data_IF_704543706342
#
_entry.id   IF_704543706342
#
_cell.length_a   1.000
_cell.length_b   1.000
_cell.length_c   1.000
_cell.angle_alpha   90.00
_cell.angle_beta   90.00
_cell.angle_gamma   90.00
#
_symmetry.space_group_name_H-M   'P 1'
#
loop_
_entity.id
_entity.type
_entity.pdbx_description
1 polymer ?
#
# COMPACT_ATOMS: atom_id res chain seq x y z
N UNK A 1 -8.48 14.62 36.58
CA UNK A 1 -7.53 13.87 36.14
C UNK A 1 -7.11 14.31 34.55
N UNK A 2 -6.11 14.95 33.91
CA UNK A 2 -5.76 15.36 32.61
C UNK A 2 -5.01 13.66 32.61
N UNK A 3 -5.81 13.73 31.39
CA UNK A 3 -5.16 12.42 30.83
C UNK A 3 -4.18 12.95 29.80
N UNK A 4 -3.07 12.81 30.38
CA UNK A 4 -1.85 13.16 29.28
C UNK A 4 -1.72 12.51 28.30
N UNK A 5 -2.05 12.64 27.29
CA UNK A 5 -2.01 12.18 25.91
C UNK A 5 -0.61 12.65 25.43
N UNK A 6 0.37 11.75 26.32
CA UNK A 6 1.66 12.02 25.72
C UNK A 6 1.91 11.49 24.42
N UNK A 7 2.36 12.43 23.54
CA UNK A 7 2.63 12.60 21.88
C UNK A 7 3.10 11.18 21.55
N UNK A 8 2.63 9.94 21.09
CA UNK A 8 3.31 8.71 20.69
C UNK A 8 4.42 9.51 19.39
N UNK A 9 5.64 8.92 19.80
CA UNK A 9 6.23 9.20 18.80
C UNK A 9 6.01 8.68 17.58
N UNK A 10 5.46 9.46 16.79
CA UNK A 10 5.41 8.90 15.21
C UNK A 10 6.60 8.24 14.64
N UNK A 11 7.00 6.82 14.50
CA UNK A 11 7.91 6.08 13.56
C UNK A 11 7.84 6.64 12.52
N UNK A 12 8.57 8.00 11.80
CA UNK A 12 8.60 8.25 10.46
C UNK A 12 8.63 6.93 9.50
N UNK A 13 9.30 6.19 10.00
CA UNK A 13 10.30 5.00 8.78
C UNK A 13 8.90 4.13 8.61
N UNK A 14 8.44 3.52 9.49
CA UNK A 14 7.18 2.96 10.05
C UNK A 14 5.83 2.90 9.60
N UNK A 15 6.13 4.67 9.53
CA UNK A 15 4.52 5.21 9.14
C UNK A 15 5.06 4.85 6.99
N UNK A 16 5.90 5.60 6.72
CA UNK A 16 6.50 5.78 5.15
C UNK A 16 6.38 4.08 4.91
N UNK A 17 6.64 2.74 5.64
CA UNK A 17 6.37 1.97 5.20
C UNK A 17 5.05 1.31 4.95
N UNK A 18 4.02 2.00 6.21
CA UNK A 18 2.69 1.52 5.56
C UNK A 18 2.56 2.14 4.52
N UNK A 19 3.03 3.43 4.26
CA UNK A 19 1.85 4.40 3.32
C UNK A 19 2.37 3.49 2.35
N UNK A 20 3.91 3.27 1.84
CA UNK A 20 4.71 2.65 0.33
C UNK A 20 3.64 1.33 -0.16
N UNK A 21 3.14 0.39 1.50
CA UNK A 21 2.49 -0.68 1.81
C UNK A 21 0.75 -0.50 0.74
N UNK A 22 0.31 0.19 1.44
CA UNK A 22 -1.06 0.65 0.75
C UNK A 22 -0.92 1.52 -0.28
N UNK A 23 0.18 2.13 -0.74
CA UNK A 23 0.07 2.48 -2.48
C UNK A 23 -0.01 1.65 -2.88
N UNK A 24 1.02 0.69 -3.07
CA UNK A 24 1.40 -0.63 -3.92
C UNK A 24 0.12 -1.60 -3.77
N UNK A 25 -0.87 -1.95 -2.80
CA UNK A 25 -1.92 -2.44 -2.43
C UNK A 25 -3.13 -1.72 -3.55
N UNK A 26 -3.34 -0.36 -3.92
CA UNK A 26 -4.10 0.21 -4.36
C UNK A 26 -3.85 0.42 -6.07
N UNK A 27 -2.87 -0.07 -6.54
CA UNK A 27 -1.82 -0.48 -7.16
C UNK A 27 -2.71 -1.55 -8.49
N UNK A 28 -2.48 -2.93 -7.29
CA UNK A 28 -2.84 -3.87 -7.73
C UNK A 28 -4.48 -4.06 -7.44
N UNK A 29 -4.81 -3.32 -7.00
CA UNK A 29 -6.52 -3.39 -7.18
C UNK A 29 -6.90 -2.63 -8.28
N UNK A 30 -6.43 -1.77 -8.67
CA UNK A 30 -6.56 -1.10 -10.07
C UNK A 30 -6.56 -2.21 -10.94
N UNK A 31 -5.28 -2.60 -10.96
CA UNK A 31 -5.10 -3.77 -12.38
C UNK A 31 -5.88 -4.90 -12.70
N UNK A 32 -6.40 -5.32 -10.91
CA UNK A 32 -7.13 -6.27 -10.89
C UNK A 32 -8.71 -6.01 -11.45
N UNK A 33 -9.20 -4.71 -11.20
CA UNK A 33 -10.07 -4.15 -11.83
C UNK A 33 -10.63 -3.53 -13.32
N UNK A 34 -9.11 -3.52 -13.94
CA UNK A 34 -9.65 -3.39 -15.51
C UNK A 34 -9.15 -4.84 -16.59
N UNK A 35 -8.32 -5.47 -15.68
CA UNK A 35 -7.89 -6.66 -16.43
C UNK A 35 -9.29 -7.34 -16.71
N UNK A 36 -8.84 -7.68 -18.32
CA UNK A 36 -10.09 -8.49 -19.15
C UNK A 36 -9.73 -10.21 -18.79
N UNK A 37 -8.52 -10.14 -18.04
CA UNK A 37 -8.07 -11.78 -18.14
C UNK A 37 -6.88 -11.83 -17.06
N UNK A 38 -6.82 -12.98 -16.39
CA UNK A 38 -5.50 -13.25 -15.11
C UNK A 38 -4.04 -13.44 -16.21
N UNK A 39 -3.81 -13.91 -17.16
CA UNK A 39 -2.86 -13.79 -18.03
C UNK A 39 -2.56 -12.19 -17.75
N UNK A 40 -3.36 -11.15 -18.45
CA UNK A 40 -3.37 -9.29 -18.35
C UNK A 40 -3.03 -9.29 -17.28
N UNK A 41 -3.82 -9.52 -15.72
CA UNK A 41 -3.54 -9.10 -14.40
C UNK A 41 -1.92 -9.50 -14.43
N UNK A 42 -1.51 -10.68 -14.64
CA UNK A 42 -0.10 -11.28 -14.35
C UNK A 42 1.03 -10.67 -14.81
N UNK A 43 0.94 -9.96 -15.86
CA UNK A 43 1.70 -9.65 -16.64
C UNK A 43 1.92 -7.60 -16.27
N UNK A 44 0.92 -7.22 -16.16
CA UNK A 44 0.75 -6.04 -15.54
C UNK A 44 1.18 -6.14 -13.76
N UNK A 45 1.20 -6.96 -13.20
CA UNK A 45 1.35 -7.59 -11.52
C UNK A 45 3.07 -7.22 -12.39
N UNK A 46 3.54 -7.96 -12.81
CA UNK A 46 4.82 -8.14 -12.75
C UNK A 46 6.34 -6.64 -12.88
N UNK A 47 5.37 -5.84 -13.83
CA UNK A 47 5.60 -4.72 -13.91
C UNK A 47 5.58 -3.37 -12.77
N UNK A 48 5.29 -4.00 -11.82
CA UNK A 48 4.95 -3.25 -10.20
C UNK A 48 6.08 -3.79 -10.03
N UNK A 49 6.31 -4.88 -9.74
CA UNK A 49 7.47 -5.93 -8.83
C UNK A 49 9.03 -5.85 -9.58
N UNK A 50 9.22 -5.28 -10.84
CA UNK A 50 10.23 -4.93 -11.70
C UNK A 50 11.78 -3.35 -10.73
#
# INVERSE_FOLDING_TARGET
MVSSEEPVPLDVEQYLNKVSVLSTLQEIVKLAATAHSLAEFNQSLAKIQS
#
